data_IF_894082201474
#
_entry.id   IF_894082201474
#
_cell.length_a   1.000
_cell.length_b   1.000
_cell.length_c   1.000
_cell.angle_alpha   90.00
_cell.angle_beta   90.00
_cell.angle_gamma   90.00
#
_symmetry.space_group_name_H-M   'P 1'
#
loop_
_entity.id
_entity.type
_entity.pdbx_description
1 polymer ?
#
# COMPACT_ATOMS: atom_id res chain seq x y z
N UNK A 1 7.31 9.59 -16.63
CA UNK A 1 5.90 9.96 -15.67
C UNK A 1 6.43 10.41 -14.37
N UNK A 2 5.54 11.54 -14.00
CA UNK A 2 5.58 11.81 -12.64
C UNK A 2 5.03 10.72 -11.78
N UNK A 3 5.41 10.53 -10.76
CA UNK A 3 5.45 9.41 -9.68
C UNK A 3 4.77 10.11 -8.27
N UNK A 4 3.90 10.27 -7.80
CA UNK A 4 3.30 10.97 -6.29
C UNK A 4 3.48 9.81 -5.84
N UNK A 5 4.11 9.68 -4.90
CA UNK A 5 4.16 8.65 -3.28
C UNK A 5 3.69 9.45 -2.52
N UNK A 6 2.61 8.53 -1.92
CA UNK A 6 2.22 9.45 0.11
C UNK A 6 3.05 8.21 0.69
N UNK A 7 3.12 9.46 1.67
CA UNK A 7 3.70 8.14 3.11
C UNK A 7 2.94 8.56 4.19
N UNK A 8 2.05 7.39 4.34
CA UNK A 8 1.36 7.46 5.87
C UNK A 8 2.43 7.45 7.33
N UNK A 9 1.45 7.55 8.60
CA UNK A 9 2.06 7.38 9.27
C UNK A 9 1.92 6.14 10.46
N UNK A 10 2.47 5.00 9.23
CA UNK A 10 2.71 4.05 10.02
C UNK A 10 4.34 3.66 10.34
N UNK A 11 4.95 2.92 9.64
CA UNK A 11 6.04 2.39 10.18
C UNK A 11 6.94 2.68 9.05
N UNK A 12 8.09 3.29 9.29
CA UNK A 12 9.10 3.84 7.84
C UNK A 12 9.64 2.78 7.23
N UNK A 13 9.61 2.85 6.23
CA UNK A 13 10.08 1.94 4.95
C UNK A 13 11.47 1.76 5.57
N UNK A 14 11.92 0.31 5.45
CA UNK A 14 13.70 -0.20 5.82
C UNK A 14 14.33 0.61 4.10
N UNK A 15 15.42 1.20 5.09
CA UNK A 15 16.43 1.61 3.98
C UNK A 15 16.67 0.40 2.96
N UNK A 16 17.01 1.10 1.64
CA UNK A 16 17.18 0.06 0.84
C UNK A 16 15.76 -0.94 0.32
N UNK A 17 15.56 -0.95 0.81
CA UNK A 17 14.16 -2.03 0.40
C UNK A 17 13.03 -0.99 -0.96
N UNK A 18 11.98 -2.04 -1.08
CA UNK A 18 11.36 -1.37 -2.73
C UNK A 18 10.21 0.04 -2.13
N UNK A 19 10.07 0.04 -1.02
CA UNK A 19 9.51 1.07 -0.28
C UNK A 19 9.99 2.55 0.05
N UNK A 20 10.95 2.41 0.54
CA UNK A 20 12.18 3.33 0.44
C UNK A 20 12.53 3.78 -0.78
N UNK A 21 12.56 2.98 -1.92
CA UNK A 21 12.84 3.11 -3.27
C UNK A 21 12.39 4.03 -4.19
N UNK A 22 11.11 4.05 -3.51
CA UNK A 22 9.69 4.14 -3.89
C UNK A 22 10.11 6.40 -3.60
N UNK A 23 10.11 6.00 -2.44
CA UNK A 23 10.45 7.57 -1.69
C UNK A 23 11.60 7.94 -2.32
N UNK A 24 12.61 7.87 -2.21
CA UNK A 24 14.00 8.54 -2.66
C UNK A 24 13.84 8.70 -4.54
N UNK A 25 12.99 8.09 -5.09
CA UNK A 25 12.83 8.38 -6.19
C UNK A 25 11.60 8.93 -7.20
N UNK A 26 10.92 9.21 -5.71
CA UNK A 26 9.61 9.84 -5.93
C UNK A 26 9.95 11.15 -7.01
N UNK A 27 9.10 12.18 -7.69
CA UNK A 27 9.17 13.17 -8.52
C UNK A 27 7.92 13.87 -7.10
N UNK A 28 7.40 13.67 -6.19
CA UNK A 28 6.31 14.57 -5.48
C UNK A 28 6.09 13.09 -4.08
N UNK A 29 6.30 13.99 -3.12
CA UNK A 29 5.67 13.10 -2.05
C UNK A 29 5.10 13.98 -0.74
N UNK A 30 3.92 13.32 -0.56
CA UNK A 30 2.83 13.91 0.10
C UNK A 30 2.56 12.56 1.12
N UNK A 31 3.31 14.39 2.74
CA UNK A 31 3.40 12.96 3.85
C UNK A 31 2.02 13.18 4.61
N UNK A 32 1.50 12.07 4.82
CA UNK A 32 0.20 12.26 6.24
C UNK A 32 1.12 12.95 7.52
N UNK A 33 0.45 13.54 7.55
CA UNK A 33 0.80 14.98 9.18
C UNK A 33 1.96 14.68 9.65
N UNK A 34 2.13 13.59 11.18
CA UNK A 34 3.14 13.24 12.07
C UNK A 34 4.49 12.36 11.52
N UNK A 35 4.44 11.60 9.78
CA UNK A 35 5.22 11.02 8.57
C UNK A 35 6.02 12.23 8.11
N UNK A 36 5.80 13.29 8.44
CA UNK A 36 6.29 14.41 7.39
C UNK A 36 7.88 14.87 8.34
N UNK A 37 7.73 14.49 10.15
CA UNK A 37 9.22 14.72 10.64
C UNK A 37 9.76 13.73 10.37
N UNK A 38 9.33 12.27 9.87
CA UNK A 38 9.95 11.00 9.68
C UNK A 38 10.65 11.20 8.44
N UNK A 39 9.90 11.26 7.43
CA UNK A 39 10.70 11.88 6.29
C UNK A 39 11.68 12.90 5.99
N UNK A 40 11.46 14.27 6.54
CA UNK A 40 12.44 14.99 7.08
C UNK A 40 13.70 14.63 7.75
N UNK A 41 13.57 13.43 8.64
CA UNK A 41 15.17 13.13 9.44
C UNK A 41 16.10 12.33 8.59
N UNK A 42 14.78 11.64 7.77
CA UNK A 42 15.76 10.50 6.99
C UNK A 42 16.26 11.26 5.59
N UNK A 43 15.71 11.83 4.86
CA UNK A 43 15.90 12.58 3.81
C UNK A 43 16.73 13.92 3.62
N UNK A 44 16.75 14.63 5.07
CA UNK A 44 17.13 15.67 5.25
C UNK A 44 16.88 17.00 4.19
N UNK A 45 15.66 16.78 3.89
CA UNK A 45 14.62 17.52 3.30
C UNK A 45 13.14 17.50 3.82
N UNK A 46 12.14 18.90 3.28
CA UNK A 46 10.83 18.29 3.65
C UNK A 46 10.21 17.66 2.29
N UNK A 47 9.20 17.06 2.84
CA UNK A 47 8.11 16.58 1.29
C UNK A 47 7.65 17.94 1.17
N UNK A 48 6.68 17.24 -0.68
CA UNK A 48 6.34 18.82 -1.41
C UNK A 48 5.08 19.02 -0.96
N UNK A 49 4.11 18.45 -0.07
CA UNK A 49 2.97 18.32 0.57
C UNK A 49 3.12 17.74 1.72
N UNK A 50 2.29 18.22 2.74
CA UNK A 50 1.78 17.91 4.35
C UNK A 50 0.70 18.03 4.32
N UNK A 51 -0.41 16.61 4.48
CA UNK A 51 -2.01 16.60 4.79
C UNK A 51 -2.63 16.06 5.92
N UNK A 52 -3.20 16.99 6.99
CA UNK A 52 -3.85 16.66 8.24
C UNK A 52 -4.12 17.47 8.68
N UNK A 53 -4.30 17.56 9.77
CA UNK A 53 -4.70 19.02 10.92
C UNK A 53 -3.53 19.49 11.32
N UNK A 54 -2.43 19.37 11.23
CA UNK A 54 -1.28 19.38 11.48
C UNK A 54 -1.03 20.13 12.65
N UNK A 55 -1.06 19.17 13.79
CA UNK A 55 -1.11 19.26 15.38
C UNK A 55 -0.17 18.57 15.48
N UNK A 56 0.72 17.49 15.28
CA UNK A 56 1.80 16.54 14.92
C UNK A 56 3.27 17.00 14.46
N UNK A 57 3.02 18.29 14.06
CA UNK A 57 4.49 18.71 13.28
C UNK A 57 5.30 19.36 14.45
N UNK A 58 6.05 18.58 14.63
CA UNK A 58 7.08 19.20 15.78
C UNK A 58 7.65 20.42 15.68
N UNK A 59 8.19 21.12 14.43
CA UNK A 59 8.15 22.19 13.72
C UNK A 59 7.87 22.71 12.56
N UNK A 60 7.44 24.29 12.64
CA UNK A 60 6.83 24.71 11.87
C UNK A 60 7.53 24.69 10.51
N UNK A 61 7.36 24.90 9.32
CA UNK A 61 8.98 24.39 8.16
C UNK A 61 8.79 25.83 7.29
N UNK A 62 8.11 26.90 8.18
CA UNK A 62 7.81 28.27 7.51
C UNK A 62 9.24 29.40 7.08
N UNK A 63 11.13 28.59 8.06
CA UNK A 63 12.32 29.18 8.00
C UNK A 63 12.75 28.44 7.33
N UNK A 64 12.64 27.62 5.72
CA UNK A 64 13.54 26.71 5.07
C UNK A 64 13.25 27.46 3.87
N UNK A 65 14.68 27.19 2.97
CA UNK A 65 14.37 27.35 1.67
C UNK A 65 13.00 27.06 0.66
N UNK A 66 12.82 25.96 0.83
CA UNK A 66 12.13 25.02 0.79
C UNK A 66 10.76 24.17 1.50
N UNK A 67 9.84 25.61 1.91
CA UNK A 67 9.03 25.01 2.98
C UNK A 67 7.32 24.20 1.65
N UNK A 68 7.27 22.88 2.63
CA UNK A 68 6.30 22.14 2.23
C UNK A 68 5.18 22.70 2.02
N UNK A 69 4.08 22.05 1.03
CA UNK A 69 2.96 22.90 1.11
C UNK A 69 1.92 22.26 1.74
N UNK A 70 1.32 22.84 3.20
CA UNK A 70 0.68 22.49 4.03
C UNK A 70 -0.94 22.51 4.05
N UNK A 71 -1.65 21.45 4.10
CA UNK A 71 -3.03 21.26 3.92
C UNK A 71 -3.55 21.03 5.13
N UNK A 72 -4.37 21.59 5.67
CA UNK A 72 -5.00 21.84 6.90
C UNK A 72 -6.78 21.06 6.45
N UNK A 73 -6.90 19.69 6.47
CA UNK A 73 -8.12 19.30 6.66
C UNK A 73 -8.64 19.28 8.20
N UNK A 74 -9.40 19.84 8.92
CA UNK A 74 -9.82 19.46 9.98
C UNK A 74 -10.81 18.56 10.38
N UNK A 75 -11.61 17.76 9.57
CA UNK A 75 -12.51 16.61 9.42
C UNK A 75 -11.63 15.38 10.23
N UNK A 76 -12.87 15.34 11.66
CA UNK A 76 -12.11 14.32 12.09
C UNK A 76 -12.69 12.78 11.83
N UNK A 77 -13.62 12.66 10.83
CA UNK A 77 -14.43 11.32 10.25
C UNK A 77 -13.75 10.47 9.08
N UNK A 78 -12.48 10.81 8.61
CA UNK A 78 -11.17 10.22 7.90
C UNK A 78 -9.85 10.53 8.87
N UNK A 79 -9.33 9.72 8.28
CA UNK A 79 -7.84 9.56 9.12
C UNK A 79 -6.78 10.45 7.77
N UNK A 80 -5.65 10.52 8.44
CA UNK A 80 -4.98 11.53 7.24
C UNK A 80 -4.35 10.69 6.00
N UNK A 81 -4.28 9.29 5.76
CA UNK A 81 -4.05 8.25 4.38
C UNK A 81 -5.23 8.86 3.60
N UNK A 82 -6.82 9.25 4.20
CA UNK A 82 -7.45 8.96 3.53
C UNK A 82 -7.45 10.53 2.96
N UNK A 83 -7.76 11.26 3.59
CA UNK A 83 -7.33 12.77 3.69
C UNK A 83 -6.21 12.83 2.17
N UNK A 84 -5.17 12.38 2.66
CA UNK A 84 -3.77 12.36 1.51
C UNK A 84 -4.35 12.03 0.38
N UNK A 85 -4.92 10.83 0.17
CA UNK A 85 -5.64 10.08 -1.06
C UNK A 85 -6.54 11.17 -1.78
N UNK A 86 -7.81 11.69 -1.27
CA UNK A 86 -8.55 12.46 -1.48
C UNK A 86 -7.74 13.83 -1.91
N UNK A 87 -6.97 14.59 -1.47
CA UNK A 87 -6.35 15.42 -1.70
C UNK A 87 -5.73 15.28 -2.90
N UNK A 88 -4.60 14.27 -3.54
CA UNK A 88 -4.26 13.45 -4.36
C UNK A 88 -5.29 13.52 -5.63
N UNK A 89 -6.28 13.06 -5.20
CA UNK A 89 -7.49 12.54 -6.44
C UNK A 89 -7.76 14.17 -6.88
N UNK A 90 -7.80 15.29 -6.04
CA UNK A 90 -8.62 16.52 -6.41
C UNK A 90 -7.64 17.51 -7.20
N UNK A 91 -6.43 16.88 -6.80
CA UNK A 91 -5.13 17.19 -7.60
C UNK A 91 -4.53 16.61 -9.09
N UNK A 92 -6.08 15.91 -9.45
CA UNK A 92 -5.54 15.16 -10.75
C UNK A 92 -4.10 14.28 -10.56
N UNK A 93 -3.63 13.68 -9.19
CA UNK A 93 -2.73 13.09 -9.26
C UNK A 93 -2.99 11.50 -9.06
N UNK A 94 -3.43 11.28 -10.69
CA UNK A 94 -3.89 9.59 -10.53
C UNK A 94 -2.80 8.13 -10.04
N UNK A 95 -3.48 7.64 -8.81
CA UNK A 95 -3.03 6.40 -8.49
C UNK A 95 -1.48 6.64 -8.22
N UNK A 96 -2.01 7.24 -6.52
CA UNK A 96 -0.83 7.61 -6.22
C UNK A 96 -0.37 6.06 -5.17
N UNK A 97 1.44 6.23 -5.18
CA UNK A 97 1.48 4.70 -4.28
C UNK A 97 1.94 5.09 -3.00
N UNK A 98 1.58 4.22 -1.87
CA UNK A 98 1.43 4.60 -0.65
C UNK A 98 2.48 3.73 -0.27
N UNK A 99 3.12 3.88 0.94
CA UNK A 99 4.15 3.37 1.87
C UNK A 99 4.13 3.97 2.93
N UNK A 100 4.49 3.11 4.31
CA UNK A 100 4.68 3.52 5.44
C UNK A 100 2.88 3.10 6.32
N UNK A 101 1.85 2.42 5.38
CA UNK A 101 0.63 2.26 5.61
C UNK A 101 0.23 1.11 6.52
N UNK A 102 1.47 0.37 7.14
CA UNK A 102 1.59 -1.06 8.15
C UNK A 102 2.15 -0.88 9.04
N UNK A 103 1.94 -1.49 9.98
CA UNK A 103 2.59 -1.11 11.39
C UNK A 103 2.11 -0.19 12.23
N UNK A 104 3.06 -0.06 13.78
CA UNK A 104 2.46 0.81 14.77
C UNK A 104 0.80 0.10 15.41
N UNK A 105 -0.29 0.36 14.78
CA UNK A 105 -1.15 0.11 14.59
C UNK A 105 -2.21 -0.89 13.78
N UNK A 106 -2.86 -2.27 14.01
CA UNK A 106 -3.15 -3.19 13.56
C UNK A 106 -4.51 -2.76 12.69
N UNK A 107 -5.78 -2.06 13.45
CA UNK A 107 -6.80 -1.50 12.86
C UNK A 107 -6.83 -0.47 11.80
N UNK A 108 -5.44 0.07 12.37
CA UNK A 108 -5.08 1.50 11.45
C UNK A 108 -4.87 0.69 9.95
N UNK A 109 -3.75 -0.50 10.10
CA UNK A 109 -3.14 -1.17 8.95
C UNK A 109 -4.65 -1.93 8.00
N UNK A 110 -5.35 -2.45 8.95
CA UNK A 110 -6.98 -2.75 7.92
C UNK A 110 -7.36 -1.87 7.38
N UNK A 111 -7.91 -1.02 8.17
CA UNK A 111 -8.36 -0.04 7.73
C UNK A 111 -8.06 1.03 6.30
N UNK A 112 -6.26 0.78 6.21
CA UNK A 112 -5.57 1.77 5.20
C UNK A 112 -5.80 0.85 3.86
N UNK A 113 -5.36 -0.52 3.94
CA UNK A 113 -5.74 -1.96 3.18
C UNK A 113 -6.56 -1.57 2.29
N UNK A 114 -7.96 -1.47 3.02
CA UNK A 114 -9.52 -1.35 2.40
C UNK A 114 -9.68 0.16 1.44
N UNK A 115 -9.43 1.12 2.53
CA UNK A 115 -9.39 2.34 1.43
C UNK A 115 -8.76 2.86 0.70
N UNK A 116 -7.33 2.27 0.75
CA UNK A 116 -6.78 2.22 -0.64
C UNK A 116 -7.35 1.80 -2.08
N UNK A 117 -8.19 0.39 -1.19
CA UNK A 117 -8.91 -0.11 -2.90
C UNK A 117 -10.06 0.61 -3.13
N UNK A 118 -10.51 1.22 -2.23
CA UNK A 118 -11.46 2.32 -2.78
C UNK A 118 -10.80 3.34 -3.03
N UNK A 119 -9.76 3.91 -3.14
CA UNK A 119 -9.33 5.53 -4.22
C UNK A 119 -8.09 4.41 -5.57
N UNK A 120 -8.27 2.92 -5.56
CA UNK A 120 -7.25 2.55 -6.60
C UNK A 120 -6.07 2.70 -6.37
N UNK A 121 -5.31 3.09 -4.93
CA UNK A 121 -4.27 3.07 -5.14
C UNK A 121 -3.28 1.69 -4.44
N UNK A 122 -1.94 1.71 -5.14
CA UNK A 122 -1.28 0.89 -4.31
C UNK A 122 -0.58 0.88 -3.23
N UNK A 123 -0.37 0.04 -2.23
CA UNK A 123 0.34 -0.27 -0.77
C UNK A 123 1.41 -0.60 -1.23
N UNK A 124 2.71 0.06 -0.72
CA UNK A 124 4.14 -0.81 -0.98
C UNK A 124 4.74 -0.84 0.13
N UNK A 125 5.18 -2.31 0.99
CA UNK A 125 5.28 -2.48 2.01
C UNK A 125 7.01 -3.05 2.29
N UNK A 126 7.67 -3.55 2.91
CA UNK A 126 8.67 -4.23 3.53
C UNK A 126 8.60 -5.47 2.82
N UNK A 127 7.31 -6.18 3.42
CA UNK A 127 7.19 -7.56 2.85
C UNK A 127 6.41 -7.53 1.27
N UNK A 128 6.07 -6.79 0.85
CA UNK A 128 4.76 -7.23 -0.49
C UNK A 128 4.36 -6.13 -0.22
N UNK A 129 3.24 -6.11 -1.41
CA UNK A 129 2.41 -4.62 -2.07
C UNK A 129 0.66 -5.69 -1.85
N UNK A 130 0.03 -4.52 -1.57
CA UNK A 130 -1.36 -4.37 -1.55
C UNK A 130 -1.63 -4.04 -3.04
N UNK A 131 -2.20 -4.48 -4.51
CA UNK A 131 -2.53 -4.17 -5.16
C UNK A 131 -4.35 -4.34 -5.63
N UNK A 132 -4.70 -2.95 -5.74
CA UNK A 132 -6.30 -2.99 -6.26
C UNK A 132 -6.40 -3.45 -7.57
N UNK A 133 -7.15 -4.28 -7.41
CA UNK A 133 -7.38 -5.24 -9.17
C UNK A 133 -8.73 -4.83 -9.02
N UNK A 134 -9.55 -4.31 -10.72
CA UNK A 134 -10.76 -4.17 -11.06
C UNK A 134 -10.78 -5.00 -12.60
N UNK A 135 -11.20 -6.02 -13.23
CA UNK A 135 -10.77 -6.00 -14.24
C UNK A 135 -9.85 -7.19 -14.50
N UNK A 136 -8.95 -7.19 -15.48
CA UNK A 136 -7.68 -8.33 -15.99
C UNK A 136 -6.00 -7.60 -15.50
N UNK A 137 -5.85 -8.19 -14.78
CA UNK A 137 -4.27 -7.74 -14.34
C UNK A 137 -3.16 -8.76 -14.58
N UNK A 138 -2.03 -7.96 -14.76
CA UNK A 138 -1.26 -9.47 -14.81
C UNK A 138 0.29 -8.86 -13.93
N UNK A 139 0.54 -9.39 -12.83
CA UNK A 139 2.05 -9.07 -12.30
C UNK A 139 2.74 -9.87 -12.58
N UNK A 140 4.35 -9.70 -12.12
CA UNK A 140 5.99 -9.95 -12.00
C UNK A 140 5.48 -10.91 -10.73
N UNK A 141 5.89 -12.16 -10.49
CA UNK A 141 6.26 -12.68 -9.36
C UNK A 141 7.30 -13.66 -9.29
N UNK A 142 7.70 -14.48 -8.52
CA UNK A 142 8.73 -15.61 -8.10
C UNK A 142 7.78 -16.71 -7.92
N UNK A 143 8.30 -17.69 -8.30
CA UNK A 143 7.92 -18.95 -7.83
C UNK A 143 7.53 -19.46 -6.94
N UNK A 144 6.76 -19.75 -6.02
CA UNK A 144 6.61 -20.09 -4.50
C UNK A 144 5.90 -18.30 -3.71
N UNK A 145 6.48 -17.37 -4.21
CA UNK A 145 5.59 -16.11 -4.08
C UNK A 145 4.32 -16.42 -3.54
N UNK A 146 3.96 -15.75 -2.55
CA UNK A 146 2.30 -15.69 -1.27
C UNK A 146 2.04 -14.88 -2.24
N UNK A 147 0.68 -15.24 -2.61
CA UNK A 147 -0.72 -14.56 -3.00
C UNK A 147 -2.16 -14.58 -2.23
N UNK A 148 -2.27 -13.43 -1.90
CA UNK A 148 -3.53 -13.29 -1.05
C UNK A 148 -4.64 -12.67 -1.94
N UNK A 149 -5.74 -13.07 -1.99
CA UNK A 149 -6.20 -12.29 -2.37
C UNK A 149 -7.87 -11.19 -1.16
N UNK A 150 -8.27 -10.45 -1.23
CA UNK A 150 -9.09 -9.82 -0.19
C UNK A 150 -10.25 -9.17 -1.03
N UNK A 151 -11.65 -9.54 -1.13
CA UNK A 151 -12.52 -9.26 -1.78
C UNK A 151 -13.44 -9.19 -0.85
N UNK A 152 -14.38 -8.02 -0.79
CA UNK A 152 -14.73 -7.32 0.27
C UNK A 152 -16.38 -7.45 -0.82
N UNK A 153 -16.83 -7.54 -1.35
CA UNK A 153 -17.87 -8.06 -1.87
C UNK A 153 -18.28 -9.68 -2.46
N UNK A 154 -19.07 -10.32 -1.54
CA UNK A 154 -19.45 -11.69 -1.83
C UNK A 154 -20.17 -11.87 -3.52
N UNK A 155 -20.23 -11.02 -4.16
CA UNK A 155 -20.50 -11.53 -5.46
C UNK A 155 -19.66 -11.60 -6.90
N UNK A 156 -18.29 -10.90 -5.83
CA UNK A 156 -16.86 -11.10 -6.57
C UNK A 156 -17.00 -12.53 -7.74
N UNK A 157 -16.44 -12.64 -9.04
CA UNK A 157 -16.81 -13.70 -9.32
C UNK A 157 -15.18 -13.72 -10.14
N UNK A 158 -14.02 -14.44 -10.24
CA UNK A 158 -12.61 -13.90 -10.15
C UNK A 158 -11.63 -15.56 -11.20
N UNK A 159 -11.38 -15.34 -12.56
CA UNK A 159 -10.59 -16.02 -12.52
C UNK A 159 -8.88 -15.69 -12.78
N UNK A 160 -8.03 -17.20 -12.74
CA UNK A 160 -6.49 -16.79 -12.52
C UNK A 160 -5.78 -17.85 -13.35
N UNK A 161 -4.44 -17.46 -13.71
CA UNK A 161 -3.79 -17.74 -14.34
C UNK A 161 -2.22 -18.07 -13.50
N UNK A 162 -1.63 -18.78 -13.08
CA UNK A 162 -0.24 -19.29 -12.44
C UNK A 162 -0.21 -18.96 -10.70
N UNK A 163 -1.21 -19.61 -10.30
CA UNK A 163 -1.42 -19.22 -8.95
C UNK A 163 -1.85 -21.17 -8.66
N UNK A 164 -0.99 -21.53 -7.36
CA UNK A 164 -1.43 -23.19 -7.09
C UNK A 164 -2.95 -23.69 -6.98
N UNK A 165 -3.53 -22.71 -5.98
CA UNK A 165 -5.12 -22.79 -6.40
C UNK A 165 -6.06 -21.81 -7.40
N UNK A 166 -6.42 -22.04 -8.45
CA UNK A 166 -6.77 -21.47 -9.29
C UNK A 166 -8.14 -20.96 -8.58
N UNK A 167 -8.58 -19.91 -9.25
CA UNK A 167 -9.64 -19.15 -7.94
C UNK A 167 -11.28 -19.41 -9.28
N UNK A 168 -11.37 -20.07 -10.45
CA UNK A 168 -12.34 -19.78 -10.80
C UNK A 168 -13.31 -20.33 -10.61
N UNK A 169 -13.22 -21.54 -10.01
CA UNK A 169 -14.69 -22.12 -8.60
C UNK A 169 -14.99 -21.58 -7.57
N UNK A 170 -13.81 -20.26 -7.00
CA UNK A 170 -14.04 -20.04 -5.64
C UNK A 170 -15.62 -18.92 -5.67
N UNK A 171 -15.58 -18.67 -5.06
CA UNK A 171 -17.61 -18.30 -4.13
C UNK A 171 -16.26 -17.74 -2.95
N UNK A 172 -16.39 -16.00 -2.78
CA UNK A 172 -16.09 -15.20 -2.01
C UNK A 172 -17.03 -15.10 -0.47
N UNK A 173 -17.48 -16.36 -0.10
CA UNK A 173 -18.06 -16.08 1.10
C UNK A 173 -18.04 -15.05 2.78
N UNK A 174 -16.83 -14.67 2.62
CA UNK A 174 -15.78 -14.26 3.30
C UNK A 174 -14.84 -13.32 2.81
N UNK A 175 -14.11 -12.08 3.34
CA UNK A 175 -13.20 -11.82 2.72
C UNK A 175 -11.66 -12.60 2.69
N UNK A 176 -11.70 -13.87 3.30
CA UNK A 176 -10.48 -14.41 3.63
C UNK A 176 -10.58 -15.57 2.60
N UNK A 177 -11.37 -15.60 1.91
CA UNK A 177 -11.25 -17.27 1.19
C UNK A 177 -10.71 -17.47 0.22
N UNK A 178 -9.57 -16.79 -0.21
CA UNK A 178 -8.78 -16.57 -1.42
C UNK A 178 -7.23 -15.90 -1.02
N UNK A 179 -6.69 -16.12 0.63
CA UNK A 179 -5.96 -16.01 1.24
C UNK A 179 -4.98 -17.50 1.39
N UNK A 180 -3.65 -17.07 1.87
CA UNK A 180 -2.46 -18.55 1.06
C UNK A 180 -2.50 -18.83 0.12
N UNK A 181 -2.84 -18.13 -0.81
CA UNK A 181 -2.26 -18.76 -2.16
C UNK A 181 -0.79 -18.92 -2.82
N UNK A 182 0.02 -19.49 -3.65
CA UNK A 182 0.95 -18.96 -4.38
C UNK A 182 1.00 -18.66 -5.73
N UNK A 183 1.87 -18.09 -6.16
CA UNK A 183 2.56 -18.19 -7.70
C UNK A 183 3.39 -19.37 -7.66
N UNK A 184 3.10 -20.44 -8.89
CA UNK A 184 3.60 -21.10 -9.77
C UNK A 184 4.89 -20.71 -10.57
N UNK A 185 4.59 -19.61 -10.88
CA UNK A 185 5.74 -19.29 -11.73
C UNK A 185 5.90 -17.09 -11.18
N UNK A 186 7.18 -17.22 -12.27
CA UNK A 186 7.21 -15.29 -12.67
C UNK A 186 6.23 -14.93 -13.38
N UNK A 187 5.42 -15.07 -13.09
CA UNK A 187 3.82 -14.46 -13.84
C UNK A 187 2.55 -15.00 -13.23
N UNK A 188 1.59 -13.95 -12.50
CA UNK A 188 0.29 -14.48 -12.24
C UNK A 188 -0.72 -13.09 -12.94
N UNK A 189 -1.74 -13.55 -13.39
CA UNK A 189 -2.58 -12.92 -14.51
C UNK A 189 -4.06 -13.35 -13.44
N UNK A 190 -4.94 -12.40 -13.39
CA UNK A 190 -5.90 -12.23 -12.71
C UNK A 190 -7.02 -11.98 -13.30
N UNK A 191 -8.15 -12.17 -13.11
CA UNK A 191 -9.19 -10.84 -13.85
C UNK A 191 -10.62 -11.30 -12.57
N UNK A 192 -11.03 -10.14 -12.24
CA UNK A 192 -11.77 -9.88 -11.10
C UNK A 192 -13.26 -8.94 -11.96
N UNK A 193 -14.43 -9.46 -11.40
CA UNK A 193 -15.84 -8.76 -11.60
C UNK A 193 -15.83 -7.25 -10.76
N UNK A 194 -15.09 -7.74 -9.76
CA UNK A 194 -15.67 -5.93 -8.83
C UNK A 194 -14.12 -5.90 -8.49
N UNK A 195 -14.09 -4.89 -7.78
CA UNK A 195 -12.84 -4.58 -6.76
C UNK A 195 -12.37 -5.24 -5.72
N UNK A 196 -10.49 -6.07 -6.11
CA UNK A 196 -10.29 -6.43 -5.05
C UNK A 196 -9.04 -6.01 -4.59
N UNK A 197 -8.70 -5.85 -3.37
CA UNK A 197 -6.97 -6.06 -3.12
C UNK A 197 -6.09 -7.47 -3.28
N UNK A 198 -5.16 -7.41 -4.13
CA UNK A 198 -4.23 -8.83 -3.83
C UNK A 198 -2.96 -8.01 -3.15
N UNK A 199 -2.45 -9.06 -2.29
CA UNK A 199 -1.58 -8.80 -1.45
C UNK A 199 -0.66 -9.91 -2.67
N UNK A 200 0.75 -9.77 -2.67
CA UNK A 200 1.93 -9.97 -3.52
C UNK A 200 3.40 -10.08 -2.71
N UNK A 201 3.63 -11.19 -1.74
CA UNK A 201 4.63 -10.76 -1.17
C UNK A 201 5.96 -10.77 -2.10
N UNK A 202 6.81 -9.79 -1.33
CA UNK A 202 7.94 -9.56 -1.99
C UNK A 202 9.26 -11.26 -1.68
N UNK A 203 9.48 -11.58 -2.45
CA UNK A 203 10.27 -13.08 -2.46
C UNK A 203 11.43 -13.53 -1.86
N UNK A 204 11.67 -11.93 -0.83
CA UNK A 204 12.72 -12.31 -0.22
C UNK A 204 13.26 -12.83 1.15
N UNK A 205 11.42 -12.99 1.15
CA UNK A 205 11.49 -14.61 2.53
C UNK A 205 12.07 -15.56 2.44
N UNK A 206 13.00 -15.77 2.99
CA UNK A 206 14.04 -17.23 3.01
C UNK A 206 12.99 -18.32 3.41
N UNK A 207 12.71 -19.17 2.71
CA UNK A 207 11.99 -20.28 3.05
C UNK A 207 11.91 -20.89 4.80
N UNK A 208 10.59 -20.37 5.35
CA UNK A 208 11.25 -20.93 6.95
C UNK A 208 11.69 -22.22 6.86
N UNK A 209 12.55 -22.24 7.74
CA UNK A 209 13.10 -23.67 7.73
C UNK A 209 11.47 -24.81 8.61
N UNK A 210 11.41 -26.10 7.48
CA UNK A 210 9.94 -26.65 8.12
C UNK A 210 10.76 -27.08 9.42
N UNK A 211 9.63 -26.98 10.55
CA UNK A 211 9.96 -27.22 11.41
C UNK A 211 9.12 -28.82 11.39
N UNK A 212 10.45 -29.36 11.59
CA UNK A 212 10.62 -31.55 11.50
C UNK A 212 9.52 -31.26 12.73
N UNK A 213 8.41 -31.69 12.49
CA UNK A 213 7.30 -32.06 13.96
C UNK A 213 8.34 -33.32 14.67
N UNK A 214 8.80 -32.90 16.01
CA UNK A 214 8.68 -33.44 17.06
C UNK A 214 7.67 -34.22 17.34
N UNK A 215 7.54 -35.68 17.49
CA UNK A 215 6.57 -36.13 17.67
C UNK A 215 6.64 -36.03 19.43
#
# INVERSE_FOLDING_TARGET
MSRTVILANGDFPKRGGAAWKLLAEATRVVCCDGAADAYRRRFRRWPDVIVGDLDSISRHPSRVSRPPFLVKVPDQDTNDLEKAMAYCAKQGWKSPVIVGATGKREDHTLGNVFRALDYGCEIVTDTGRFIPVCGRATFRTAKGAAVSIFATDPRTRMTSKGLEWPLDSVRFKNLYCATLNRATGSRVTLTATRPVSVFIATTDERPRRRISKVL
#
